data_IF_473993107951
#
_entry.id   IF_473993107951
#
_cell.length_a   1.000
_cell.length_b   1.000
_cell.length_c   1.000
_cell.angle_alpha   90.00
_cell.angle_beta   90.00
_cell.angle_gamma   90.00
#
_symmetry.space_group_name_H-M   'P 1'
#
loop_
_entity.id
_entity.type
_entity.pdbx_description
1 polymer ?
#
# COMPACT_ATOMS: atom_id res chain seq x y z
N UNK A 1 10.33 -15.17 18.62
CA UNK A 1 10.16 -13.74 18.36
C UNK A 1 8.20 -13.61 18.33
N UNK A 2 7.83 -13.29 19.01
CA UNK A 2 6.59 -12.78 19.18
C UNK A 2 6.12 -11.47 18.30
N UNK A 3 6.00 -11.79 16.92
CA UNK A 3 5.99 -11.08 15.66
C UNK A 3 3.84 -10.28 16.39
N UNK A 4 3.56 -11.23 17.19
CA UNK A 4 1.73 -11.06 18.40
C UNK A 4 1.75 -9.25 18.29
N UNK A 5 2.82 -8.97 18.86
CA UNK A 5 2.28 -7.79 19.66
C UNK A 5 2.74 -6.38 19.34
N UNK A 6 1.90 -6.21 17.90
CA UNK A 6 2.12 -4.69 17.94
C UNK A 6 3.67 -4.11 17.56
N UNK A 7 4.70 -4.94 17.10
CA UNK A 7 5.59 -5.12 17.19
C UNK A 7 6.70 -3.75 16.01
N UNK A 8 5.51 -3.06 15.53
CA UNK A 8 6.11 -1.99 14.71
C UNK A 8 6.84 -2.50 13.48
N UNK A 9 6.46 -3.87 13.09
CA UNK A 9 7.39 -4.69 11.61
C UNK A 9 6.33 -4.38 10.52
N UNK A 10 7.24 -4.71 9.82
CA UNK A 10 6.15 -5.46 8.55
C UNK A 10 6.71 -6.35 8.19
N UNK A 11 6.13 -7.20 7.57
CA UNK A 11 6.41 -8.94 6.94
C UNK A 11 6.84 -8.30 5.56
N UNK A 12 7.23 -7.06 4.79
CA UNK A 12 7.01 -6.72 3.44
C UNK A 12 8.87 -6.89 3.08
N UNK A 13 8.80 -6.66 1.55
CA UNK A 13 10.18 -7.11 0.82
C UNK A 13 11.08 -5.72 0.87
N UNK A 14 12.10 -6.22 2.12
CA UNK A 14 12.87 -5.02 2.07
C UNK A 14 14.52 -5.71 1.84
N UNK A 15 15.48 -4.85 1.57
CA UNK A 15 17.20 -4.91 1.70
C UNK A 15 17.53 -4.07 2.87
N UNK A 16 18.45 -4.32 3.43
CA UNK A 16 19.46 -3.97 4.32
C UNK A 16 19.59 -2.47 3.92
N UNK A 17 19.14 -1.50 5.05
CA UNK A 17 19.61 0.25 4.48
C UNK A 17 18.54 0.34 3.21
N UNK A 18 17.71 -0.45 2.75
CA UNK A 18 16.78 0.12 1.45
C UNK A 18 16.23 1.08 2.30
N UNK A 19 15.93 2.25 1.54
CA UNK A 19 14.93 3.31 1.17
C UNK A 19 13.42 2.96 0.61
N UNK A 20 13.55 1.96 -0.06
CA UNK A 20 11.88 1.50 -0.58
C UNK A 20 11.39 -0.01 0.46
N UNK A 21 10.56 -0.35 0.35
CA UNK A 21 10.19 -1.31 1.53
C UNK A 21 8.71 -1.28 1.59
N UNK A 22 8.67 -2.24 0.64
CA UNK A 22 7.24 -3.10 -0.02
C UNK A 22 6.46 -3.42 0.92
N UNK A 23 5.38 -3.26 1.65
CA UNK A 23 5.03 -3.94 2.23
C UNK A 23 3.45 -4.03 2.36
N UNK A 24 1.98 -4.61 2.71
CA UNK A 24 0.80 -4.62 2.92
C UNK A 24 0.84 -3.88 3.82
N UNK A 25 -0.23 -2.76 3.53
CA UNK A 25 -0.95 -2.33 4.54
C UNK A 25 -2.36 -2.59 5.45
N UNK A 26 -2.51 -3.05 5.87
CA UNK A 26 -3.94 -3.43 6.60
C UNK A 26 -5.01 -2.57 7.38
N UNK A 27 -4.42 -2.25 7.38
CA UNK A 27 -5.31 -0.83 8.32
C UNK A 27 -4.65 0.31 7.74
N UNK A 28 -5.38 1.50 7.89
CA UNK A 28 -4.62 2.78 7.92
C UNK A 28 -5.63 3.72 9.36
N UNK A 29 -4.85 4.65 9.94
CA UNK A 29 -4.33 5.13 11.01
C UNK A 29 -4.47 4.00 12.38
N UNK A 30 -4.80 4.17 13.57
CA UNK A 30 -4.74 4.02 14.51
C UNK A 30 -3.02 3.19 15.32
N UNK A 31 -3.11 2.51 15.85
CA UNK A 31 -1.79 2.03 16.49
C UNK A 31 -0.88 1.12 15.73
N UNK A 32 -1.18 0.94 14.56
CA UNK A 32 -0.11 0.43 14.23
C UNK A 32 1.08 1.54 13.13
N UNK A 33 2.00 1.68 13.91
CA UNK A 33 2.65 2.45 12.94
C UNK A 33 3.61 1.95 11.87
N UNK A 34 3.73 0.86 11.72
CA UNK A 34 4.10 -0.01 10.16
C UNK A 34 2.89 -0.48 9.09
N UNK A 35 2.20 0.35 9.59
CA UNK A 35 0.84 0.14 8.58
C UNK A 35 0.44 -1.91 8.24
N UNK A 36 0.91 -2.40 9.05
CA UNK A 36 0.70 -3.68 9.20
C UNK A 36 0.15 -4.62 10.72
N UNK A 37 -0.70 -4.89 10.87
CA UNK A 37 -0.76 -6.05 11.97
C UNK A 37 -1.46 -7.66 11.45
N UNK A 38 -0.68 -8.53 12.32
CA UNK A 38 -0.73 -9.85 11.96
C UNK A 38 -2.77 -10.35 12.65
N UNK A 39 -3.13 -9.36 13.33
CA UNK A 39 -4.67 -9.32 13.95
C UNK A 39 -5.62 -9.29 13.05
N UNK A 40 -5.33 -8.23 11.86
CA UNK A 40 -6.07 -8.06 10.81
C UNK A 40 -6.28 -9.03 9.74
N UNK A 41 -7.50 -8.82 9.06
CA UNK A 41 -7.54 -9.88 7.90
C UNK A 41 -8.01 -9.91 6.18
N UNK A 42 -7.78 -8.41 6.90
CA UNK A 42 -7.76 -7.55 4.99
C UNK A 42 -6.84 -6.83 4.61
N UNK A 43 -6.57 -6.60 3.12
CA UNK A 43 -5.48 -6.09 2.82
C UNK A 43 -5.64 -4.86 2.11
N UNK A 44 -5.45 -3.67 2.14
CA UNK A 44 -6.14 -2.56 1.52
C UNK A 44 -4.89 -2.08 0.27
N UNK A 45 -3.77 -2.25 0.57
CA UNK A 45 -2.72 -3.01 -0.37
C UNK A 45 -1.82 -2.77 -0.22
N UNK A 46 -0.65 -2.53 -1.42
CA UNK A 46 0.85 -2.69 -1.10
C UNK A 46 1.71 -1.06 -1.28
N UNK A 47 2.28 -1.04 -0.19
CA UNK A 47 3.08 0.36 0.14
C UNK A 47 4.11 0.38 -0.40
N UNK A 48 5.25 1.21 -0.72
CA UNK A 48 6.57 1.23 -0.88
C UNK A 48 7.44 2.25 0.01
N UNK A 49 6.88 3.01 0.88
CA UNK A 49 7.66 3.25 1.62
C UNK A 49 7.32 3.26 3.24
N UNK A 50 7.26 1.54 3.39
CA UNK A 50 6.84 1.43 5.19
C UNK A 50 8.20 1.83 5.61
N UNK A 51 7.85 2.05 7.10
CA UNK A 51 8.96 1.63 8.56
C UNK A 51 8.44 1.07 9.18
N UNK A 52 9.79 0.56 9.75
CA UNK A 52 9.66 -0.91 11.01
C UNK A 52 10.64 -0.25 11.99
N UNK A 53 10.79 -0.66 13.71
CA UNK A 53 11.46 -0.25 14.24
C UNK A 53 10.83 1.09 15.65
N UNK A 54 11.95 1.57 16.34
CA UNK A 54 11.13 2.23 17.68
C UNK A 54 10.86 3.17 16.71
N UNK A 55 9.25 3.53 16.27
CA UNK A 55 9.18 4.77 15.95
C UNK A 55 7.64 5.25 16.08
N UNK A 56 6.74 5.67 16.42
CA UNK A 56 5.70 5.92 16.97
C UNK A 56 4.69 6.67 15.90
N UNK A 57 4.75 6.67 14.75
CA UNK A 57 4.99 7.92 13.73
C UNK A 57 3.40 7.79 12.55
N UNK A 58 2.84 6.69 12.57
CA UNK A 58 2.04 6.24 11.87
C UNK A 58 1.79 7.18 10.45
N UNK A 59 3.20 7.40 9.90
CA UNK A 59 3.41 8.18 8.81
C UNK A 59 4.15 6.68 7.52
N UNK A 60 4.39 7.14 6.52
CA UNK A 60 4.71 6.95 5.02
C UNK A 60 3.70 6.07 4.72
N UNK A 61 3.96 4.68 4.41
CA UNK A 61 3.03 3.41 3.49
C UNK A 61 2.68 4.70 2.35
N UNK A 62 3.52 5.22 1.42
CA UNK A 62 2.52 5.99 0.67
C UNK A 62 2.91 5.46 -0.73
N UNK A 63 2.31 6.03 -2.05
CA UNK A 63 1.98 4.95 -3.46
C UNK A 63 1.28 4.06 -3.06
N UNK A 64 0.02 3.40 -2.49
CA UNK A 64 -0.73 2.40 -2.29
C UNK A 64 -1.16 1.83 -3.41
N UNK A 65 -0.82 0.71 -3.81
CA UNK A 65 -1.18 0.30 -5.09
C UNK A 65 -1.97 -1.41 -4.57
N UNK A 66 -2.98 -1.52 -5.36
CA UNK A 66 -4.46 -2.55 -4.92
C UNK A 66 -4.34 -3.06 -6.52
N UNK A 67 -4.23 -4.17 -6.48
CA UNK A 67 -5.00 -5.14 -7.81
C UNK A 67 -5.90 -5.52 -7.49
N UNK A 68 -6.78 -5.35 -8.12
CA UNK A 68 -8.60 -5.75 -7.86
C UNK A 68 -8.61 -5.67 -9.86
N UNK A 69 -10.22 -6.99 -9.67
CA UNK A 69 -11.02 -7.50 -10.70
C UNK A 69 -12.58 -6.91 -10.27
N UNK A 70 -13.16 -7.13 -11.11
CA UNK A 70 -14.91 -7.46 -11.26
C UNK A 70 -15.25 -5.59 -10.75
N UNK A 71 -15.92 -5.26 -9.72
CA UNK A 71 -16.49 -3.50 -9.54
C UNK A 71 -15.51 -2.64 -9.22
N UNK A 72 -15.45 -1.44 -9.83
CA UNK A 72 -14.40 -0.69 -9.51
C UNK A 72 -14.49 0.16 -8.06
N UNK A 73 -14.46 0.00 -6.91
CA UNK A 73 -14.65 0.62 -5.48
C UNK A 73 -13.38 1.69 -5.66
N UNK A 74 -13.77 3.07 -4.56
CA UNK A 74 -13.09 4.53 -5.25
C UNK A 74 -12.62 4.39 -3.77
N UNK A 75 -12.98 3.70 -2.89
CA UNK A 75 -12.53 3.76 -1.16
C UNK A 75 -11.87 2.34 -0.63
N UNK A 76 -10.86 2.41 0.22
CA UNK A 76 -10.23 1.02 0.39
C UNK A 76 -11.35 0.52 0.97
N UNK A 77 -12.85 0.95 2.04
CA UNK A 77 -13.32 0.23 2.76
C UNK A 77 -12.94 0.06 4.47
N UNK A 78 -13.96 -0.56 5.35
CA UNK A 78 -13.03 -0.68 6.50
C UNK A 78 -13.41 -2.52 6.85
N UNK A 79 -12.77 -2.70 7.63
CA UNK A 79 -12.54 -4.45 8.14
C UNK A 79 -13.71 -4.39 9.15
N UNK A 80 -14.48 -5.39 8.98
CA UNK A 80 -15.93 -5.27 9.65
C UNK A 80 -16.76 -4.42 9.92
N UNK A 81 -17.27 -4.02 8.73
CA UNK A 81 -18.40 -3.06 8.43
C UNK A 81 -18.40 -3.56 7.15
N UNK A 82 -19.68 -4.04 6.74
CA UNK A 82 -20.09 -4.33 5.51
C UNK A 82 -20.76 -3.29 4.88
N UNK A 83 -21.42 -2.10 5.85
CA UNK A 83 -21.78 -1.08 5.18
C UNK A 83 -21.08 0.05 4.20
N UNK A 84 -19.71 -0.01 4.45
CA UNK A 84 -18.38 0.62 3.78
C UNK A 84 -17.40 -0.72 3.08
N UNK A 85 -18.02 -0.85 1.64
CA UNK A 85 -17.78 -2.06 0.93
C UNK A 85 -16.33 -0.90 -0.12
N UNK A 86 -15.08 -1.50 0.20
CA UNK A 86 -14.09 -0.92 -0.74
C UNK A 86 -13.62 -2.00 -1.46
N UNK A 87 -12.12 -1.66 -1.93
CA UNK A 87 -11.49 -2.22 -2.60
C UNK A 87 -10.52 -3.33 -2.19
N UNK A 88 -10.66 -2.94 -0.59
CA UNK A 88 -9.86 -3.86 0.53
C UNK A 88 -10.19 -5.96 0.30
N UNK A 89 -9.18 -6.11 0.27
CA UNK A 89 -9.28 -7.61 0.41
C UNK A 89 -9.43 -8.34 1.28
N UNK A 90 -9.62 -9.68 1.73
CA UNK A 90 -9.62 -10.22 2.88
C UNK A 90 -8.05 -11.20 1.48
N UNK A 91 -7.32 -11.80 3.07
CA UNK A 91 -6.04 -12.20 2.36
C UNK A 91 -6.28 -13.70 3.42
N UNK A 92 -5.76 -14.70 2.68
CA UNK A 92 -5.09 -16.19 2.66
C UNK A 92 -3.81 -15.94 3.68
N UNK A 93 -4.19 -15.75 5.22
CA UNK A 93 -2.80 -16.09 6.02
C UNK A 93 -1.59 -17.60 5.87
N UNK A 94 -2.43 -18.20 5.24
CA UNK A 94 -1.47 -19.94 5.28
C UNK A 94 -0.82 -19.27 3.96
N UNK A 95 -1.21 -18.53 3.17
CA UNK A 95 -0.60 -18.06 1.61
C UNK A 95 0.74 -17.30 1.76
N UNK A 96 0.76 -16.60 3.10
CA UNK A 96 1.78 -15.56 3.17
C UNK A 96 2.88 -16.16 3.41
N UNK A 97 3.92 -15.52 2.55
CA UNK A 97 5.28 -15.50 2.77
C UNK A 97 6.20 -14.85 2.84
N UNK A 98 6.99 -14.50 4.12
CA UNK A 98 7.61 -12.99 4.26
C UNK A 98 9.40 -13.72 4.39
N UNK A 99 10.19 -12.78 3.84
CA UNK A 99 11.68 -13.30 3.64
C UNK A 99 12.45 -12.09 3.26
N UNK A 100 13.18 -12.23 3.81
CA UNK A 100 14.69 -10.96 3.45
C UNK A 100 14.35 -10.43 1.92
N UNK A 101 13.63 -9.85 1.48
CA UNK A 101 14.01 -9.64 0.02
C UNK A 101 12.59 -9.87 -0.64
N UNK A 102 11.15 -10.46 0.25
CA UNK A 102 10.81 -11.02 -0.64
C UNK A 102 9.41 -11.04 0.16
N UNK A 103 8.23 -10.77 -0.55
CA UNK A 103 7.15 -11.12 0.47
C UNK A 103 5.88 -11.94 -0.75
N UNK A 104 4.96 -12.82 -0.43
CA UNK A 104 3.73 -12.95 -1.24
C UNK A 104 2.76 -12.99 -0.41
N UNK A 105 1.57 -13.27 -1.11
CA UNK A 105 0.41 -13.74 0.04
C UNK A 105 -0.62 -13.91 -1.26
N UNK A 106 -2.18 -14.39 -1.44
CA UNK A 106 -3.23 -14.61 -1.89
C UNK A 106 -4.10 -13.83 -1.33
N UNK A 107 -4.73 -12.85 -1.81
CA UNK A 107 -5.90 -11.89 -1.75
C UNK A 107 -6.78 -12.50 -2.13
N UNK A 108 -8.10 -13.14 -1.47
CA UNK A 108 -9.36 -14.27 -1.83
C UNK A 108 -9.94 -13.48 -2.23
N UNK A 109 -10.67 -12.50 -1.91
CA UNK A 109 -11.88 -11.85 -2.82
C UNK A 109 -11.63 -11.42 -4.43
N UNK A 110 -9.93 -11.45 -4.61
CA UNK A 110 -10.11 -11.07 -5.88
C UNK A 110 -9.25 -12.33 -6.63
N UNK A 111 -9.00 -13.00 -6.00
CA UNK A 111 -8.36 -14.67 -5.86
C UNK A 111 -6.58 -14.39 -7.36
N UNK A 112 -6.34 -13.13 -6.27
CA UNK A 112 -4.81 -12.52 -7.24
C UNK A 112 -3.95 -13.13 -6.40
N UNK A 113 -2.77 -13.39 -6.73
CA UNK A 113 -1.52 -13.49 -5.62
C UNK A 113 -0.55 -12.33 -6.37
N UNK A 114 -0.27 -11.52 -5.34
CA UNK A 114 0.91 -10.74 -5.10
C UNK A 114 2.10 -11.18 -4.74
N UNK A 115 3.29 -11.15 -5.33
CA UNK A 115 4.42 -11.23 -4.85
C UNK A 115 5.23 -9.56 -4.72
N UNK A 116 6.37 -9.50 -3.59
CA UNK A 116 6.57 -8.22 -3.75
C UNK A 116 8.21 -8.51 -3.68
N UNK A 117 9.28 -7.86 -4.57
CA UNK A 117 10.70 -7.50 -3.72
C UNK A 117 10.77 -6.27 -4.05
N UNK A 118 12.39 -5.60 -3.55
CA UNK A 118 12.71 -4.90 -2.83
C UNK A 118 14.24 -4.87 -3.55
N UNK A 119 15.18 -3.87 -4.00
CA UNK A 119 16.34 -3.08 -3.89
C UNK A 119 16.45 -2.05 -3.09
N UNK A 120 17.69 -1.24 -3.01
CA UNK A 120 17.53 -0.32 -2.04
C UNK A 120 17.07 1.22 -2.30
N UNK A 121 16.63 1.07 -3.89
CA UNK A 121 15.84 2.52 -4.46
C UNK A 121 14.60 1.82 -5.27
N UNK A 122 14.62 0.76 -5.74
CA UNK A 122 13.56 0.31 -6.57
C UNK A 122 12.75 -0.93 -5.71
N UNK A 123 11.53 -1.38 -5.73
CA UNK A 123 10.27 -2.37 -5.62
C UNK A 123 9.78 -2.48 -6.69
N UNK A 124 9.36 -3.62 -6.76
CA UNK A 124 8.13 -4.38 -7.88
C UNK A 124 7.05 -4.86 -7.16
N UNK A 125 6.43 -5.16 -7.40
CA UNK A 125 5.14 -5.79 -7.51
C UNK A 125 4.83 -6.86 -8.47
N UNK A 126 4.01 -8.05 -8.31
CA UNK A 126 3.93 -9.08 -9.06
C UNK A 126 2.58 -9.53 -8.98
N UNK A 127 1.62 -9.54 -10.36
CA UNK A 127 -0.06 -9.62 -10.03
C UNK A 127 -0.03 -10.91 -10.57
N UNK A 128 -0.81 -12.19 -10.02
CA UNK A 128 -1.00 -12.75 -10.71
C UNK A 128 -2.35 -12.96 -10.65
N UNK A 129 -3.36 -12.50 -11.87
CA UNK A 129 -4.58 -12.12 -12.04
C UNK A 129 -5.12 -14.04 -12.64
N UNK A 130 -6.87 -14.25 -11.72
CA UNK A 130 -7.40 -14.73 -12.55
C UNK A 130 -7.41 -14.39 -14.09
N UNK A 131 -8.06 -15.28 -14.91
CA UNK A 131 -9.18 -14.84 -16.21
C UNK A 131 -10.40 -13.67 -15.95
N UNK A 132 -9.90 -12.72 -15.86
CA UNK A 132 -10.54 -11.79 -16.33
C UNK A 132 -10.58 -10.53 -17.22
N UNK A 133 -11.83 -10.23 -17.53
CA UNK A 133 -11.72 -9.04 -18.28
C UNK A 133 -11.66 -7.52 -17.51
N UNK A 134 -11.76 -7.70 -16.46
CA UNK A 134 -11.79 -6.48 -15.38
C UNK A 134 -10.64 -6.14 -14.73
N UNK A 135 -9.80 -7.02 -14.76
CA UNK A 135 -8.37 -6.59 -14.30
C UNK A 135 -7.69 -5.19 -14.06
N UNK A 136 -7.33 -5.16 -13.09
CA UNK A 136 -6.97 -3.12 -13.25
C UNK A 136 -6.01 -3.26 -11.55
N UNK A 137 -4.99 -2.16 -12.23
CA UNK A 137 -4.35 -1.65 -11.08
C UNK A 137 -4.77 -0.62 -10.03
N UNK A 138 -5.44 -0.33 -8.98
CA UNK A 138 -5.69 1.05 -8.57
C UNK A 138 -4.53 1.48 -7.92
N UNK A 139 -4.19 2.62 -7.43
CA UNK A 139 -2.98 3.27 -6.99
C UNK A 139 -4.45 4.04 -6.43
N UNK A 140 -3.66 4.28 -4.81
CA UNK A 140 -4.69 5.45 -3.99
C UNK A 140 -3.39 6.33 -3.58
N UNK A 141 -3.48 7.61 -3.82
CA UNK A 141 -2.78 8.85 -3.58
C UNK A 141 -2.58 9.57 -2.39
N UNK A 142 -4.31 9.04 -1.92
CA UNK A 142 -4.77 9.81 -0.90
C UNK A 142 -4.40 9.56 0.62
N UNK A 143 -4.06 7.66 0.24
CA UNK A 143 -3.83 7.21 1.34
C UNK A 143 -2.25 7.32 1.96
N UNK A 144 -2.05 7.39 3.05
CA UNK A 144 -0.86 6.94 4.02
C UNK A 144 -1.19 6.57 5.38
N UNK A 145 -0.19 6.05 6.09
CA UNK A 145 -0.49 5.10 7.34
C UNK A 145 -1.71 5.72 8.30
N UNK A 146 -1.10 7.34 8.57
CA UNK A 146 -1.66 7.78 9.78
C UNK A 146 -2.86 8.30 9.64
N UNK A 147 -2.85 8.80 7.92
CA UNK A 147 -3.67 9.78 7.54
C UNK A 147 -4.29 10.12 5.75
N UNK A 148 -4.02 11.29 5.39
CA UNK A 148 -4.40 11.46 4.14
C UNK A 148 -2.84 12.25 3.21
N UNK A 149 -2.84 12.17 2.08
CA UNK A 149 -1.97 13.01 1.40
C UNK A 149 -2.80 14.36 1.66
N UNK A 150 -2.26 15.29 1.39
CA UNK A 150 -2.97 17.01 1.24
C UNK A 150 -3.04 17.46 -0.57
N UNK A 151 -2.41 16.79 -1.14
CA UNK A 151 -2.41 17.43 -2.54
C UNK A 151 -1.25 15.94 -3.18
N UNK A 152 -2.19 15.37 -4.37
CA UNK A 152 -1.49 14.58 -5.00
C UNK A 152 -1.48 15.00 -6.61
N UNK A 153 -0.37 14.37 -7.76
CA UNK A 153 -0.37 14.91 -8.81
C UNK A 153 0.05 13.39 -9.36
N UNK A 154 -0.26 13.31 -10.47
CA UNK A 154 -0.16 11.92 -11.46
C UNK A 154 -0.06 12.48 -12.69
N UNK A 155 0.83 12.17 -13.65
CA UNK A 155 1.44 12.08 -15.11
C UNK A 155 0.98 10.63 -15.51
N UNK A 156 0.62 10.40 -16.85
CA UNK A 156 0.92 9.17 -17.29
C UNK A 156 2.36 9.76 -18.41
N UNK A 157 3.23 9.28 -18.74
CA UNK A 157 4.48 9.64 -19.46
C UNK A 157 4.11 9.25 -20.98
N UNK A 158 3.81 8.02 -20.80
CA UNK A 158 4.08 6.90 -21.96
C UNK A 158 3.19 5.90 -21.56
N UNK A 159 2.93 5.06 -22.62
CA UNK A 159 2.09 3.98 -22.54
C UNK A 159 2.44 2.77 -21.74
N UNK A 160 3.32 3.07 -21.00
CA UNK A 160 4.19 1.94 -20.01
C UNK A 160 4.40 2.75 -18.54
N UNK A 161 4.22 4.47 -18.91
CA UNK A 161 5.04 4.84 -17.46
C UNK A 161 4.08 6.20 -16.85
N UNK A 162 4.21 5.90 -15.54
CA UNK A 162 3.84 7.22 -15.17
C UNK A 162 4.63 7.95 -13.94
N UNK A 163 4.22 8.83 -13.46
CA UNK A 163 4.91 9.32 -12.13
C UNK A 163 4.22 10.35 -11.52
N UNK A 164 4.70 10.92 -10.61
CA UNK A 164 4.09 11.77 -9.83
C UNK A 164 4.69 12.20 -8.53
N UNK A 165 3.81 12.87 -7.80
CA UNK A 165 3.93 12.76 -6.64
C UNK A 165 2.91 13.17 -5.41
N UNK A 166 3.23 12.83 -3.82
CA UNK A 166 2.05 13.16 -2.71
C UNK A 166 2.86 13.75 -1.79
N UNK A 167 1.92 14.94 -1.45
CA UNK A 167 2.62 15.61 -0.22
C UNK A 167 1.58 15.45 0.80
N UNK A 168 2.47 15.24 1.67
CA UNK A 168 1.40 14.76 3.02
C UNK A 168 2.21 15.87 3.72
N UNK A 169 1.06 17.05 4.57
CA UNK A 169 1.17 17.85 5.74
C UNK A 169 0.23 17.30 6.79
N UNK A 170 1.12 18.36 7.86
CA UNK A 170 0.16 17.64 9.49
C UNK A 170 -1.50 17.78 9.03
N UNK A 171 -2.11 18.62 7.97
CA UNK A 171 -3.34 18.87 7.81
C UNK A 171 -3.93 17.57 7.52
N UNK A 172 -3.26 16.86 7.18
CA UNK A 172 -4.00 15.62 6.25
C UNK A 172 -3.87 14.43 7.17
N UNK A 173 -3.73 14.56 8.34
CA UNK A 173 -3.75 13.65 9.80
C UNK A 173 -2.11 12.89 9.96
N UNK A 174 -2.07 12.25 10.46
CA UNK A 174 -0.60 11.42 10.90
C UNK A 174 -0.37 11.59 12.65
N UNK A 175 0.76 10.77 12.87
CA UNK A 175 0.65 10.69 14.46
C UNK A 175 1.83 11.82 14.91
N UNK A 176 1.35 12.36 15.99
CA UNK A 176 2.51 13.49 16.34
C UNK A 176 1.75 14.53 17.16
N UNK A 177 1.23 14.72 18.19
CA UNK A 177 0.33 15.70 19.03
C UNK A 177 1.99 16.38 19.16
N UNK A 178 2.21 17.96 19.01
CA UNK A 178 3.13 19.10 18.87
C UNK A 178 3.96 19.13 17.66
N UNK A 179 5.20 19.83 18.14
CA UNK A 179 6.51 19.91 17.55
C UNK A 179 7.18 18.80 16.98
N UNK A 180 6.89 18.64 15.37
CA UNK A 180 7.27 17.86 14.85
C UNK A 180 6.58 16.98 13.94
N UNK A 181 4.92 17.43 13.37
CA UNK A 181 4.27 16.81 12.56
C UNK A 181 5.08 16.52 11.32
N UNK A 182 4.57 15.50 10.82
CA UNK A 182 5.68 14.99 9.51
C UNK A 182 4.92 15.80 8.27
N UNK A 183 5.70 16.43 7.61
CA UNK A 183 5.58 17.36 6.42
C UNK A 183 6.47 17.72 5.61
N UNK A 184 6.15 16.33 3.92
CA UNK A 184 7.27 15.62 3.05
C UNK A 184 6.80 15.64 2.17
N UNK A 185 7.29 15.55 1.03
CA UNK A 185 6.71 14.81 -0.42
C UNK A 185 7.14 13.32 -0.81
N UNK A 186 6.50 12.55 -1.05
CA UNK A 186 6.83 11.85 -1.90
C UNK A 186 6.75 11.61 -3.52
N UNK A 187 8.32 11.73 -3.96
CA UNK A 187 7.84 11.43 -5.48
C UNK A 187 8.11 10.28 -6.36
N UNK A 188 7.32 9.90 -7.00
CA UNK A 188 7.54 7.99 -7.58
C UNK A 188 7.63 8.25 -9.38
N UNK A 189 8.46 7.27 -9.77
CA UNK A 189 8.12 6.65 -10.99
C UNK A 189 7.70 5.43 -11.20
N UNK A 190 6.86 4.96 -11.97
CA UNK A 190 6.63 3.64 -12.36
C UNK A 190 6.40 3.01 -13.68
N UNK A 191 7.00 2.12 -13.71
CA UNK A 191 6.93 0.92 -14.86
C UNK A 191 5.71 0.08 -14.98
N UNK A 192 4.72 -0.35 -16.06
CA UNK A 192 4.42 -1.43 -15.88
C UNK A 192 5.20 -2.23 -16.90
N UNK A 193 4.63 -3.96 -16.89
CA UNK A 193 5.15 -4.82 -17.57
C UNK A 193 3.80 -4.51 -18.94
N UNK A 194 2.42 -4.31 -18.75
CA UNK A 194 1.78 -4.10 -19.83
C UNK A 194 1.41 -2.70 -19.95
N UNK A 195 0.93 -2.25 -21.41
CA UNK A 195 0.41 -0.71 -21.77
C UNK A 195 -0.68 -0.40 -21.31
N UNK A 196 -0.61 1.01 -20.67
CA UNK A 196 -2.06 1.33 -19.91
C UNK A 196 -2.68 1.51 -20.84
N UNK A 197 -3.77 0.47 -21.48
CA UNK A 197 -5.04 0.96 -22.57
C UNK A 197 -6.25 1.58 -22.24
N UNK A 198 -6.38 1.56 -20.69
CA UNK A 198 -7.78 2.19 -20.27
C UNK A 198 -6.89 2.44 -18.78
N UNK A 199 -7.31 4.39 -18.64
CA UNK A 199 -6.99 4.51 -17.49
C UNK A 199 -7.91 6.05 -16.73
N UNK A 200 -8.36 5.84 -15.54
CA UNK A 200 -8.76 7.03 -15.44
C UNK A 200 -8.55 7.87 -13.57
N UNK A 201 -9.09 9.20 -13.40
CA UNK A 201 -8.65 9.11 -12.01
C UNK A 201 -10.39 9.41 -11.11
N UNK A 202 -9.84 8.87 -9.89
CA UNK A 202 -11.52 8.93 -9.07
C UNK A 202 -10.98 10.15 -8.02
N UNK A 203 -11.46 11.43 -7.55
CA UNK A 203 -11.71 11.92 -6.30
C UNK A 203 -12.50 11.63 -5.77
N UNK A 204 -12.10 11.19 -4.02
CA UNK A 204 -13.28 11.52 -2.99
C UNK A 204 -12.95 12.38 -1.53
#
# INVERSE_FOLDING_TARGET
MCIRDRGKTFPGATTPYGMVQVSPNTITGGDNGSGYSDEHKTIEGFAFTQMSGVGWFGDLGNFLVMPTTGELYKVAGKENNDSIKGYRSVYNKATETAKAGYYSVELTDYHIKVESSATPHCGILHFTYPSSDQSRIQIDLARRVGGTSTSQYIKVVDDYTIQGWMKCTPDGGGWGNGEGKADYTVYYYAQFSKPLTNYGSVSY
#
